data_IF_957148894674
#
_entry.id   IF_957148894674
#
_cell.length_a   1.000
_cell.length_b   1.000
_cell.length_c   1.000
_cell.angle_alpha   90.00
_cell.angle_beta   90.00
_cell.angle_gamma   90.00
#
_symmetry.space_group_name_H-M   'P 1'
#
loop_
_entity.id
_entity.type
_entity.pdbx_description
1 polymer ?
#
# COMPACT_ATOMS: atom_id res chain seq x y z
N UNK A 1 60.21 66.37 -12.65
CA UNK A 1 59.88 65.31 -13.24
C UNK A 1 58.16 64.42 -12.39
N UNK A 2 57.24 64.46 -13.45
CA UNK A 2 56.00 63.70 -13.63
C UNK A 2 55.84 63.28 -12.50
N UNK A 3 54.04 62.66 -12.08
CA UNK A 3 53.14 63.11 -12.94
C UNK A 3 52.23 61.88 -11.53
N UNK A 4 50.74 62.61 -11.59
CA UNK A 4 49.28 61.63 -11.57
C UNK A 4 49.13 61.19 -10.62
N UNK A 5 47.83 61.89 -9.56
CA UNK A 5 46.47 61.13 -9.31
C UNK A 5 46.08 59.60 -9.92
N UNK A 6 45.65 59.09 -8.47
CA UNK A 6 44.79 57.78 -8.64
C UNK A 6 44.10 58.01 -7.18
N UNK A 7 42.90 58.59 -6.98
CA UNK A 7 41.58 58.21 -7.09
C UNK A 7 41.26 56.85 -6.54
N UNK A 8 40.14 57.12 -5.17
CA UNK A 8 38.96 56.29 -4.83
C UNK A 8 39.03 54.77 -4.84
N UNK A 9 38.42 54.29 -4.04
CA UNK A 9 37.86 52.98 -3.83
C UNK A 9 37.74 52.37 -2.58
N UNK A 10 37.00 52.70 -1.87
CA UNK A 10 36.19 51.82 -0.94
C UNK A 10 35.80 50.79 -1.29
N UNK A 11 36.24 49.00 -1.23
CA UNK A 11 35.57 48.40 -1.56
C UNK A 11 35.08 47.89 -0.33
N UNK A 12 33.86 48.03 0.41
CA UNK A 12 32.83 47.89 0.78
C UNK A 12 32.23 45.78 1.05
N UNK A 13 33.16 45.29 1.09
CA UNK A 13 33.06 43.47 0.88
C UNK A 13 31.52 43.30 1.49
N UNK A 14 30.70 43.16 1.23
CA UNK A 14 29.29 42.85 1.51
C UNK A 14 29.52 41.50 1.51
N UNK A 15 29.88 40.35 2.62
CA UNK A 15 30.11 39.10 2.79
C UNK A 15 28.15 38.57 3.23
N UNK A 16 27.79 38.63 1.60
CA UNK A 16 26.35 37.75 1.59
C UNK A 16 26.43 36.33 2.11
N UNK A 17 26.49 36.24 3.79
CA UNK A 17 26.03 35.28 3.76
C UNK A 17 24.57 34.35 3.56
N UNK A 18 24.97 33.59 2.46
CA UNK A 18 23.69 33.14 2.07
C UNK A 18 23.73 31.71 2.80
N UNK A 19 22.63 31.76 3.70
CA UNK A 19 21.81 30.43 3.92
C UNK A 19 21.40 29.66 3.52
N UNK A 20 22.19 28.99 3.00
CA UNK A 20 21.61 27.72 2.45
C UNK A 20 21.00 26.86 3.39
N UNK A 21 19.44 27.20 3.54
CA UNK A 21 18.49 26.52 4.14
C UNK A 21 18.22 25.00 2.88
N UNK A 22 19.27 23.82 3.83
CA UNK A 22 18.90 22.80 3.63
C UNK A 22 17.80 22.48 4.08
N UNK A 23 16.34 22.60 3.00
CA UNK A 23 15.34 21.70 3.08
C UNK A 23 16.01 20.42 3.58
N UNK A 24 15.90 19.72 4.66
CA UNK A 24 16.30 18.02 4.59
C UNK A 24 14.55 17.68 4.98
N UNK A 25 14.51 17.04 4.01
CA UNK A 25 13.51 16.30 4.00
C UNK A 25 13.73 15.21 4.87
N UNK A 26 12.58 15.13 5.67
CA UNK A 26 12.76 14.38 6.64
C UNK A 26 12.41 12.96 6.55
N UNK A 27 13.17 11.74 6.49
CA UNK A 27 13.39 10.45 6.42
C UNK A 27 11.84 9.53 6.57
N UNK A 28 11.35 8.74 5.51
CA UNK A 28 10.06 8.26 5.61
C UNK A 28 9.81 7.22 6.72
N UNK A 29 9.27 7.34 7.50
CA UNK A 29 9.40 6.20 8.26
C UNK A 29 8.77 5.34 7.65
N UNK A 30 8.99 3.98 7.16
CA UNK A 30 9.03 2.43 7.00
C UNK A 30 8.18 1.70 7.85
N UNK A 31 7.49 1.07 7.74
CA UNK A 31 7.21 -0.31 8.47
C UNK A 31 6.53 -1.33 7.05
N UNK A 32 7.05 -2.70 8.25
CA UNK A 32 6.44 -4.04 7.12
C UNK A 32 5.99 -5.16 8.36
N UNK A 33 4.94 -5.91 7.90
CA UNK A 33 4.82 -6.62 8.53
C UNK A 33 5.48 -8.22 7.95
N UNK A 34 5.92 -9.14 9.30
CA UNK A 34 6.69 -10.20 8.96
C UNK A 34 6.23 -11.46 8.95
N UNK A 35 5.65 -11.48 9.98
CA UNK A 35 4.65 -13.14 10.58
C UNK A 35 3.21 -12.81 10.50
N UNK A 36 2.10 -13.71 10.46
CA UNK A 36 0.51 -12.96 10.85
C UNK A 36 0.63 -15.06 10.88
N UNK A 37 0.70 -15.82 12.19
CA UNK A 37 0.03 -16.56 12.32
C UNK A 37 -1.12 -16.97 13.55
N UNK A 38 -1.36 -18.08 13.65
CA UNK A 38 -2.39 -18.29 15.02
C UNK A 38 -1.78 -17.76 16.44
N UNK A 39 -0.60 -17.47 16.69
CA UNK A 39 0.43 -16.93 17.65
C UNK A 39 0.29 -15.87 17.49
N UNK A 40 1.12 -15.02 16.34
CA UNK A 40 1.62 -13.48 16.56
C UNK A 40 1.60 -12.86 15.30
N UNK A 41 0.81 -11.58 15.52
CA UNK A 41 1.24 -10.55 14.36
C UNK A 41 2.84 -10.15 14.82
N UNK A 42 3.66 -10.28 13.61
CA UNK A 42 5.36 -9.63 14.33
C UNK A 42 5.30 -8.68 12.73
N UNK A 43 6.30 -7.49 13.05
CA UNK A 43 6.91 -6.71 11.88
C UNK A 43 7.83 -5.78 12.42
N UNK A 44 8.10 -4.85 12.00
CA UNK A 44 8.94 -3.75 12.22
C UNK A 44 8.60 -2.59 12.15
N UNK A 45 8.86 -1.20 12.39
CA UNK A 45 8.79 0.21 12.05
C UNK A 45 9.93 0.93 12.44
N UNK A 46 10.53 1.53 11.14
CA UNK A 46 11.93 2.29 10.87
C UNK A 46 11.43 3.12 10.59
N UNK A 47 12.52 4.67 11.42
CA UNK A 47 12.81 5.82 10.92
C UNK A 47 14.21 6.24 10.64
N UNK A 48 14.90 6.52 9.66
CA UNK A 48 16.27 6.71 9.69
C UNK A 48 16.69 7.62 10.20
N UNK A 49 16.16 9.11 10.12
CA UNK A 49 15.78 10.44 11.06
C UNK A 49 16.10 10.11 12.10
N UNK A 50 14.73 9.39 13.14
CA UNK A 50 15.49 8.44 14.91
C UNK A 50 15.71 7.27 14.94
N UNK A 51 16.91 6.58 14.26
CA UNK A 51 17.55 5.90 13.82
C UNK A 51 17.85 4.69 15.35
N UNK A 52 17.63 5.27 16.65
CA UNK A 52 17.51 4.72 17.55
C UNK A 52 15.85 4.47 18.09
N UNK A 53 14.87 5.24 17.70
CA UNK A 53 14.03 5.68 18.29
C UNK A 53 12.47 4.44 17.96
N UNK A 54 11.87 4.00 18.90
CA UNK A 54 10.77 2.96 18.65
C UNK A 54 9.52 4.01 18.14
N UNK A 55 8.83 3.12 17.28
CA UNK A 55 7.76 4.32 16.68
C UNK A 55 6.50 3.31 16.91
N UNK A 56 5.84 4.04 17.27
CA UNK A 56 4.02 3.31 17.03
C UNK A 56 3.49 3.44 16.21
N UNK A 57 3.58 1.98 16.00
CA UNK A 57 2.40 1.23 14.93
C UNK A 57 1.03 1.29 15.25
N UNK A 58 0.19 1.49 14.45
CA UNK A 58 -1.64 1.50 14.33
C UNK A 58 -1.89 0.10 13.44
N UNK A 59 -2.02 -0.93 14.27
CA UNK A 59 -2.50 -2.21 13.34
C UNK A 59 -3.89 -2.57 13.83
N UNK A 60 -4.43 -3.04 12.25
CA UNK A 60 -6.55 -3.25 12.19
C UNK A 60 -6.24 -4.09 11.97
N UNK A 61 -7.32 -4.98 12.20
CA UNK A 61 -7.99 -6.96 11.76
C UNK A 61 -8.95 -6.11 11.53
N UNK A 62 -9.70 -6.38 10.76
CA UNK A 62 -10.81 -6.38 9.75
C UNK A 62 -11.17 -7.72 9.20
N UNK A 63 -12.23 -7.99 9.65
CA UNK A 63 -13.80 -9.09 8.93
C UNK A 63 -13.46 -8.94 7.55
N UNK A 64 -13.33 -9.51 6.56
CA UNK A 64 -13.41 -9.65 5.36
C UNK A 64 -14.97 -9.62 4.83
N UNK A 65 -15.32 -10.20 5.70
CA UNK A 65 -17.04 -10.15 5.26
C UNK A 65 -17.52 -9.87 5.64
N UNK A 66 -17.83 -8.94 6.53
CA UNK A 66 -18.46 -8.07 7.80
C UNK A 66 -18.44 -6.67 7.52
N UNK A 67 -16.88 -6.49 7.24
CA UNK A 67 -16.09 -5.31 7.24
C UNK A 67 -16.38 -4.90 9.11
N UNK A 68 -16.69 -5.38 9.81
CA UNK A 68 -16.14 -5.30 10.60
C UNK A 68 -15.05 -5.25 11.66
N UNK A 69 -14.18 -3.94 12.29
CA UNK A 69 -13.34 -4.08 12.27
C UNK A 69 -12.96 -4.87 14.47
N UNK A 70 -12.36 -6.25 13.89
CA UNK A 70 -12.14 -6.92 15.40
C UNK A 70 -11.07 -6.35 16.25
N UNK A 71 -10.09 -5.48 15.85
CA UNK A 71 -8.99 -5.06 16.47
C UNK A 71 -8.30 -3.52 15.94
N UNK A 72 -8.08 -3.15 16.79
CA UNK A 72 -7.49 -1.62 16.53
C UNK A 72 -6.82 -1.33 17.42
N UNK A 73 -5.37 -1.16 17.35
CA UNK A 73 -4.38 -0.96 18.66
C UNK A 73 -2.68 -0.14 18.11
N UNK A 74 -2.48 0.54 18.97
CA UNK A 74 -1.21 1.10 18.67
C UNK A 74 -0.10 0.18 19.66
N UNK A 75 1.01 0.02 19.34
CA UNK A 75 1.84 -0.85 19.50
C UNK A 75 3.19 -0.31 19.42
N UNK A 76 4.53 -0.33 20.12
CA UNK A 76 5.00 0.23 20.07
C UNK A 76 6.07 -0.62 19.76
N UNK A 77 7.02 -0.45 18.27
CA UNK A 77 8.12 -1.25 17.84
C UNK A 77 9.12 -0.92 18.50
N UNK A 78 9.35 -1.67 19.51
CA UNK A 78 10.60 -1.07 19.99
C UNK A 78 11.87 -2.62 20.66
N UNK A 79 11.21 -3.54 19.99
CA UNK A 79 11.82 -4.89 20.21
C UNK A 79 12.91 -4.83 19.43
N UNK A 80 13.50 -5.52 20.69
CA UNK A 80 15.34 -5.78 19.70
C UNK A 80 15.29 -7.29 18.83
N UNK A 81 15.86 -6.76 17.74
CA UNK A 81 15.79 -8.07 16.52
C UNK A 81 17.70 -8.00 15.97
N UNK A 82 18.24 -9.33 15.87
CA UNK A 82 19.54 -9.06 15.93
C UNK A 82 19.13 -8.70 14.10
N UNK A 83 18.83 -9.34 13.63
CA UNK A 83 17.99 -9.43 11.37
C UNK A 83 18.35 -7.79 11.43
N UNK A 84 17.28 -6.86 12.60
CA UNK A 84 17.22 -5.30 12.03
C UNK A 84 18.64 -4.66 12.17
N UNK A 85 19.21 -4.70 13.17
CA UNK A 85 20.49 -4.77 13.34
C UNK A 85 21.76 -5.17 12.33
N UNK A 86 21.73 -6.02 12.06
CA UNK A 86 22.21 -6.83 10.89
C UNK A 86 22.22 -6.09 9.29
N UNK A 87 20.68 -5.73 10.00
CA UNK A 87 20.12 -4.97 8.54
C UNK A 87 20.70 -3.26 8.27
N UNK A 88 21.75 -2.72 9.04
CA UNK A 88 21.76 -1.22 9.67
C UNK A 88 20.46 -0.70 10.20
N UNK A 89 19.39 -0.56 10.78
CA UNK A 89 18.43 -0.41 11.28
C UNK A 89 19.14 0.09 12.82
N UNK A 90 19.78 0.89 13.14
CA UNK A 90 19.99 1.62 14.25
C UNK A 90 20.64 0.62 15.07
N UNK A 91 19.84 0.62 16.35
CA UNK A 91 20.34 -0.29 17.43
C UNK A 91 19.21 -1.62 17.49
N UNK A 92 18.70 -1.88 16.44
CA UNK A 92 17.86 -2.81 16.09
C UNK A 92 16.22 -3.26 16.85
N UNK A 93 16.12 -1.97 17.67
CA UNK A 93 15.44 -1.73 18.77
C UNK A 93 14.24 -1.59 17.92
N UNK A 94 13.23 -2.07 16.31
CA UNK A 94 12.04 -1.88 15.52
C UNK A 94 11.19 -2.76 15.54
N UNK A 95 11.35 -3.84 16.32
CA UNK A 95 10.30 -5.17 15.93
C UNK A 95 9.08 -4.52 16.83
N UNK A 96 8.08 -5.06 16.72
CA UNK A 96 6.88 -5.27 16.94
C UNK A 96 6.27 -6.92 17.37
N UNK A 97 5.85 -7.23 18.65
CA UNK A 97 4.86 -8.67 18.40
C UNK A 97 3.53 -8.69 18.99
N UNK A 98 2.42 -8.90 18.21
CA UNK A 98 1.16 -8.76 19.17
C UNK A 98 0.46 -10.28 18.79
N UNK A 99 0.77 -10.65 19.97
CA UNK A 99 -0.09 -12.04 20.39
C UNK A 99 -1.51 -11.35 20.09
N UNK A 100 -2.32 -12.44 19.59
CA UNK A 100 -3.82 -12.01 19.11
C UNK A 100 -4.27 -13.62 19.53
N UNK A 101 -5.11 -13.77 20.38
CA UNK A 101 -6.26 -14.53 21.17
C UNK A 101 -7.10 -15.06 19.30
N UNK A 102 -6.81 -15.30 18.27
CA UNK A 102 -7.78 -16.01 17.19
C UNK A 102 -8.74 -16.77 17.52
N UNK A 103 -8.63 -16.99 18.71
CA UNK A 103 -9.46 -17.80 19.33
C UNK A 103 -11.21 -17.12 19.88
N UNK A 104 -10.92 -16.39 20.18
CA UNK A 104 -12.08 -14.75 20.80
C UNK A 104 -12.95 -14.53 19.37
N UNK A 105 -12.18 -14.70 18.15
CA UNK A 105 -12.90 -14.31 17.09
C UNK A 105 -13.62 -15.30 16.48
N UNK A 106 -14.97 -15.20 15.50
CA UNK A 106 -15.09 -16.08 14.93
C UNK A 106 -14.41 -16.22 13.95
N UNK A 107 -15.13 -17.50 13.37
CA UNK A 107 -14.69 -18.47 11.95
C UNK A 107 -14.32 -17.12 10.97
N UNK A 108 -13.11 -17.44 10.01
CA UNK A 108 -13.10 -16.46 9.00
C UNK A 108 -12.44 -15.95 8.28
N UNK A 109 -12.16 -14.81 6.92
CA UNK A 109 -11.06 -14.32 7.06
C UNK A 109 -10.50 -12.73 7.43
N UNK A 110 -9.57 -12.72 7.57
CA UNK A 110 -9.38 -10.91 8.59
C UNK A 110 -8.11 -10.86 7.41
N UNK A 111 -8.39 -9.87 7.35
CA UNK A 111 -7.40 -8.39 6.67
C UNK A 111 -6.95 -7.72 8.04
N UNK A 112 -5.00 -7.85 7.93
CA UNK A 112 -4.66 -7.30 8.53
C UNK A 112 -3.63 -6.31 8.27
N UNK A 113 -3.85 -4.92 8.78
CA UNK A 113 -3.42 -3.33 8.40
C UNK A 113 -2.42 -2.88 9.24
N UNK A 114 -1.44 -2.02 8.84
CA UNK A 114 -0.73 -1.58 9.99
C UNK A 114 -0.22 0.02 9.09
N UNK A 115 0.07 0.83 10.21
CA UNK A 115 0.38 2.17 10.04
C UNK A 115 1.41 2.84 10.79
N UNK A 116 2.68 3.58 10.30
CA UNK A 116 2.92 4.32 11.12
C UNK A 116 3.49 5.80 10.72
N UNK A 117 3.14 6.33 11.77
CA UNK A 117 2.50 8.12 11.83
C UNK A 117 1.20 7.94 10.69
N UNK A 118 1.95 8.74 9.20
CA UNK A 118 0.61 9.21 8.54
C UNK A 118 0.97 7.59 7.76
N UNK A 119 1.36 7.05 7.67
CA UNK A 119 1.94 5.96 6.47
C UNK A 119 1.78 4.74 6.60
N UNK A 120 0.91 4.03 5.30
CA UNK A 120 0.17 2.52 5.92
C UNK A 120 1.31 1.68 5.43
N UNK A 121 1.39 0.61 6.00
CA UNK A 121 2.33 -0.23 5.22
C UNK A 121 1.69 -0.87 3.81
N UNK A 122 3.03 -1.27 3.31
CA UNK A 122 2.84 -1.44 1.57
C UNK A 122 2.02 -2.73 1.24
N UNK A 123 2.61 -3.81 2.56
CA UNK A 123 2.82 -5.48 2.64
C UNK A 123 1.38 -6.14 3.56
N UNK A 124 0.14 -5.35 3.63
CA UNK A 124 -1.15 -5.50 4.24
C UNK A 124 -1.11 -7.08 4.23
N UNK A 125 -1.50 -8.18 5.36
CA UNK A 125 -1.53 -9.76 5.18
C UNK A 125 -3.20 -10.05 5.21
N UNK A 126 -2.89 -11.30 5.75
CA UNK A 126 -4.49 -11.87 5.90
C UNK A 126 -4.33 -13.30 6.70
N UNK A 127 -5.39 -13.60 7.51
CA UNK A 127 -5.42 -14.49 8.31
C UNK A 127 -6.52 -15.35 8.18
N UNK A 128 -6.42 -16.75 8.05
CA UNK A 128 -7.94 -17.47 8.19
C UNK A 128 -8.04 -18.32 9.68
N UNK A 129 -9.18 -17.74 10.35
CA UNK A 129 -9.14 -18.31 11.53
C UNK A 129 -10.29 -19.32 11.39
N UNK A 130 -10.27 -20.87 11.79
CA UNK A 130 -10.84 -22.02 11.70
C UNK A 130 -10.74 -22.08 10.34
N UNK A 131 -11.31 -23.28 10.18
CA UNK A 131 -11.70 -24.11 8.64
C UNK A 131 -12.10 -22.79 7.81
N UNK A 132 -11.57 -23.05 6.56
CA UNK A 132 -12.72 -21.72 5.80
C UNK A 132 -13.98 -22.41 5.19
N UNK A 133 -14.70 -23.37 5.74
CA UNK A 133 -15.59 -24.20 5.56
C UNK A 133 -16.37 -24.74 6.19
N UNK A 134 -17.26 -23.88 7.34
CA UNK A 134 -18.53 -24.14 7.83
C UNK A 134 -19.32 -22.98 7.91
N UNK A 135 -20.88 -23.49 7.69
CA UNK A 135 -21.82 -23.08 7.46
C UNK A 135 -22.60 -22.96 9.36
N UNK A 136 -22.44 -21.51 9.83
CA UNK A 136 -23.53 -21.25 10.46
C UNK A 136 -24.31 -19.80 9.95
N UNK A 137 -25.97 -20.43 9.63
CA UNK A 137 -27.08 -19.57 9.10
C UNK A 137 -28.04 -19.05 10.13
N UNK A 138 -28.47 -18.15 9.24
CA UNK A 138 -29.54 -16.98 10.15
C UNK A 138 -29.03 -15.51 10.82
N UNK A 139 -29.29 -14.16 10.29
CA UNK A 139 -29.74 -13.74 9.49
C UNK A 139 -29.58 -12.54 8.78
N UNK A 140 -29.37 -11.99 7.46
CA UNK A 140 -30.25 -10.94 6.52
C UNK A 140 -29.25 -11.01 5.25
N UNK A 141 -29.67 -11.91 4.26
CA UNK A 141 -28.80 -12.14 3.26
C UNK A 141 -28.00 -10.86 2.54
N UNK A 142 -26.91 -11.63 2.85
CA UNK A 142 -25.69 -11.18 1.23
C UNK A 142 -24.93 -11.89 0.61
N UNK A 143 -24.09 -12.14 -0.46
CA UNK A 143 -24.22 -12.53 -1.31
C UNK A 143 -23.41 -14.40 -1.24
N UNK A 144 -23.76 -14.90 -2.46
CA UNK A 144 -23.03 -16.15 -3.09
C UNK A 144 -21.68 -16.59 -2.23
N UNK A 145 -21.38 -17.98 -1.90
CA UNK A 145 -20.29 -18.51 -1.41
C UNK A 145 -19.17 -18.02 -3.03
N UNK A 146 -18.47 -17.44 -2.99
CA UNK A 146 -17.65 -16.48 -4.39
C UNK A 146 -16.71 -18.05 -4.99
N UNK A 147 -16.86 -18.77 -5.52
CA UNK A 147 -16.45 -19.59 -6.40
C UNK A 147 -15.18 -18.44 -7.18
N UNK A 148 -13.87 -18.93 -6.81
CA UNK A 148 -12.89 -18.42 -7.31
C UNK A 148 -11.94 -19.65 -8.47
N UNK A 149 -12.28 -19.13 -9.41
CA UNK A 149 -11.75 -19.81 -10.69
C UNK A 149 -10.47 -18.98 -10.95
N UNK A 150 -8.91 -19.66 -10.57
CA UNK A 150 -7.70 -19.12 -11.20
C UNK A 150 -7.78 -18.98 -12.82
N UNK A 151 -7.08 -18.00 -12.94
CA UNK A 151 -7.24 -17.42 -14.27
C UNK A 151 -5.67 -17.62 -14.63
N UNK A 152 -4.60 -17.43 -14.05
CA UNK A 152 -3.39 -17.46 -13.69
C UNK A 152 -2.61 -16.57 -13.59
N UNK A 153 -1.03 -16.21 -13.78
CA UNK A 153 -0.51 -15.57 -13.64
C UNK A 153 -0.75 -14.04 -14.95
N UNK A 154 -1.18 -13.13 -14.22
CA UNK A 154 -1.07 -11.95 -14.73
C UNK A 154 -0.06 -10.79 -14.39
N UNK A 155 -0.35 -9.69 -15.55
CA UNK A 155 0.94 -8.85 -15.10
C UNK A 155 0.35 -7.85 -14.79
N UNK A 156 0.65 -7.21 -13.29
CA UNK A 156 -0.48 -5.88 -12.74
C UNK A 156 0.12 -4.96 -12.89
N UNK A 157 -0.10 -3.74 -13.57
CA UNK A 157 0.40 -2.14 -13.34
C UNK A 157 -0.82 -1.61 -12.57
N UNK A 158 -0.37 0.21 -12.64
CA UNK A 158 -1.54 1.13 -12.13
C UNK A 158 -1.69 2.56 -12.55
N UNK A 159 -2.91 2.66 -13.37
CA UNK A 159 -3.33 3.99 -14.01
C UNK A 159 -4.04 4.62 -12.34
N UNK A 160 -4.21 6.29 -13.22
CA UNK A 160 -5.17 7.19 -12.14
C UNK A 160 -5.39 8.46 -12.91
N UNK A 161 -6.14 9.03 -12.68
CA UNK A 161 -6.76 9.75 -13.43
C UNK A 161 -6.20 10.95 -13.65
N UNK A 162 -4.57 11.48 -13.58
CA UNK A 162 -4.16 12.28 -13.85
C UNK A 162 -3.77 12.31 -15.58
N UNK A 163 -3.49 13.01 -16.05
CA UNK A 163 -3.39 13.48 -17.79
C UNK A 163 -2.40 12.55 -18.60
N UNK A 164 -1.74 12.23 -17.25
CA UNK A 164 -0.35 11.44 -18.30
C UNK A 164 -0.56 9.84 -18.02
N UNK A 165 -1.34 9.38 -17.28
CA UNK A 165 -2.05 8.26 -17.05
C UNK A 165 -2.73 7.64 -17.76
N UNK A 166 -3.79 8.60 -18.21
CA UNK A 166 -5.97 8.54 -18.66
C UNK A 166 -5.13 8.79 -19.45
N UNK A 167 -4.35 9.53 -20.34
CA UNK A 167 -4.62 10.64 -21.86
C UNK A 167 -5.25 11.78 -22.06
N UNK A 168 -6.01 12.42 -20.70
CA UNK A 168 -6.80 13.26 -19.92
C UNK A 168 -8.40 12.71 -19.91
N UNK A 169 -8.73 11.78 -19.94
CA UNK A 169 -10.25 10.91 -19.85
C UNK A 169 -10.22 10.54 -18.71
N UNK A 170 -9.03 10.89 -17.51
CA UNK A 170 -9.71 11.60 -15.99
C UNK A 170 -10.05 9.91 -15.75
N UNK A 171 -11.23 10.18 -15.18
CA UNK A 171 -12.02 8.31 -14.10
C UNK A 171 -13.03 8.01 -15.40
N UNK A 172 -13.35 8.46 -16.78
CA UNK A 172 -14.49 7.87 -17.74
C UNK A 172 -13.77 6.54 -18.47
N UNK A 173 -14.24 5.72 -17.87
CA UNK A 173 -13.94 3.91 -17.97
C UNK A 173 -14.93 3.55 -19.55
N UNK A 174 -14.29 2.83 -20.33
CA UNK A 174 -14.48 2.48 -21.50
C UNK A 174 -16.29 1.66 -21.92
N UNK A 175 -16.46 1.42 -20.10
CA UNK A 175 -17.89 1.22 -20.31
C UNK A 175 -18.74 2.08 -19.87
N UNK A 176 -18.21 3.40 -19.33
CA UNK A 176 -19.08 4.42 -19.21
C UNK A 176 -19.25 4.30 -17.27
N UNK A 177 -18.83 3.51 -16.61
CA UNK A 177 -18.34 3.40 -15.68
C UNK A 177 -17.77 4.90 -15.01
N UNK A 178 -17.71 5.14 -13.81
CA UNK A 178 -16.44 6.12 -13.24
C UNK A 178 -15.80 5.45 -12.89
N UNK A 179 -14.55 5.81 -12.86
CA UNK A 179 -13.27 4.30 -12.26
C UNK A 179 -13.31 4.86 -10.64
N UNK A 180 -12.95 4.03 -10.16
CA UNK A 180 -12.61 4.12 -8.30
C UNK A 180 -11.77 3.10 -7.71
N UNK A 181 -11.05 3.45 -6.98
CA UNK A 181 -10.50 2.96 -6.18
C UNK A 181 -10.27 1.67 -5.41
N UNK A 182 -10.00 0.79 -5.75
CA UNK A 182 -10.14 -1.06 -5.11
C UNK A 182 -11.57 -1.16 -5.42
N UNK A 183 -11.69 -0.92 -6.86
CA UNK A 183 -13.31 -1.15 -7.86
C UNK A 183 -13.12 -1.22 -8.91
N UNK A 184 -12.22 -0.53 -10.17
CA UNK A 184 -12.01 -0.46 -11.24
C UNK A 184 -10.61 -0.89 -12.03
N UNK A 185 -10.46 -1.98 -12.99
CA UNK A 185 -9.68 -2.49 -13.50
C UNK A 185 -9.76 -2.22 -15.01
N UNK A 186 -8.35 -1.90 -15.75
CA UNK A 186 -8.54 -1.84 -17.08
C UNK A 186 -8.30 -3.51 -17.51
N UNK A 187 -8.43 -3.89 -18.22
CA UNK A 187 -8.62 -5.38 -18.96
C UNK A 187 -8.00 -5.27 -20.70
N UNK A 188 -8.00 -6.61 -21.24
CA UNK A 188 -8.14 -7.20 -22.31
C UNK A 188 -9.83 -7.91 -22.13
N UNK A 189 -10.77 -7.24 -22.99
CA UNK A 189 -11.96 -7.49 -23.23
C UNK A 189 -12.22 -8.90 -23.70
N UNK A 190 -11.13 -9.83 -24.57
CA UNK A 190 -11.44 -10.52 -25.07
C UNK A 190 -10.63 -12.11 -23.91
N UNK A 191 -9.90 -11.34 -23.23
CA UNK A 191 -9.51 -12.43 -21.93
C UNK A 191 -10.77 -11.99 -20.80
N UNK A 192 -10.58 -11.49 -20.54
CA UNK A 192 -11.56 -10.57 -19.19
C UNK A 192 -12.37 -9.89 -19.72
N UNK A 193 -14.15 -10.77 -20.10
CA UNK A 193 -14.70 -9.82 -20.42
C UNK A 193 -15.35 -8.42 -19.30
N UNK A 194 -15.81 -7.15 -20.00
CA UNK A 194 -16.50 -6.45 -19.23
C UNK A 194 -17.22 -6.65 -17.83
N UNK A 195 -17.32 -6.23 -16.83
CA UNK A 195 -18.48 -6.84 -15.90
C UNK A 195 -17.92 -7.87 -15.11
N UNK A 196 -16.84 -8.68 -15.53
CA UNK A 196 -15.99 -10.04 -14.68
C UNK A 196 -15.51 -9.16 -13.46
N UNK A 197 -15.56 -9.95 -12.16
CA UNK A 197 -15.65 -9.49 -10.88
C UNK A 197 -13.98 -10.55 -10.79
N UNK A 198 -12.87 -9.49 -10.76
CA UNK A 198 -11.61 -10.25 -10.67
C UNK A 198 -11.31 -9.90 -9.11
N UNK A 199 -10.70 -11.17 -8.48
CA UNK A 199 -10.11 -11.31 -7.26
C UNK A 199 -8.49 -11.01 -7.78
N UNK A 200 -7.51 -9.66 -7.43
CA UNK A 200 -6.02 -9.64 -7.48
C UNK A 200 -5.63 -9.06 -5.70
N UNK A 201 -4.40 -9.93 -5.26
CA UNK A 201 -4.04 -9.93 -4.14
C UNK A 201 -5.39 -9.63 -2.89
N UNK A 202 -6.67 -10.45 -3.15
CA UNK A 202 -7.70 -10.60 -2.04
C UNK A 202 -8.39 -9.28 -2.13
N UNK A 203 -8.32 -8.30 -2.94
CA UNK A 203 -9.33 -7.09 -3.59
C UNK A 203 -9.91 -7.50 -5.02
N UNK A 204 -11.53 -7.53 -4.65
CA UNK A 204 -12.26 -7.93 -5.83
C UNK A 204 -12.80 -6.78 -6.79
N UNK A 205 -12.18 -6.71 -7.93
CA UNK A 205 -12.58 -5.91 -8.48
C UNK A 205 -13.60 -5.75 -9.84
N UNK A 206 -14.08 -5.28 -10.63
CA UNK A 206 -14.60 -5.36 -11.57
C UNK A 206 -14.15 -4.39 -13.08
N UNK A 207 -13.98 -5.45 -14.09
CA UNK A 207 -13.61 -5.05 -15.27
C UNK A 207 -14.87 -4.39 -16.34
N UNK A 208 -14.29 -3.35 -15.84
CA UNK A 208 -15.14 -1.59 -16.32
C UNK A 208 -14.20 -0.60 -17.16
N UNK A 209 -13.12 -1.14 -17.78
CA UNK A 209 -12.21 -0.03 -18.37
C UNK A 209 -11.01 -1.09 -19.33
N UNK A 210 -10.56 -0.57 -20.48
CA UNK A 210 -9.43 -0.97 -21.52
C UNK A 210 -8.78 0.17 -21.37
N UNK A 211 -6.99 -0.30 -21.73
CA UNK A 211 -6.11 0.54 -21.97
C UNK A 211 -5.50 -0.17 -23.26
N UNK A 212 -4.99 1.09 -23.98
CA UNK A 212 -3.89 1.00 -25.41
C UNK A 212 -3.24 -0.25 -25.33
N UNK A 213 -2.14 -0.45 -24.17
CA UNK A 213 -1.37 -1.24 -23.74
C UNK A 213 -1.54 -2.45 -22.98
N UNK A 214 -3.38 -2.30 -22.66
CA UNK A 214 -3.54 -3.62 -21.92
C UNK A 214 -4.23 -4.51 -22.95
N UNK A 215 -3.34 -5.75 -22.73
CA UNK A 215 -3.76 -6.53 -23.75
C UNK A 215 -3.52 -8.05 -23.28
N UNK A 216 -3.85 -9.35 -23.85
CA UNK A 216 -3.97 -10.58 -23.27
C UNK A 216 -3.79 -10.87 -21.34
N UNK A 217 -2.52 -11.24 -20.85
CA UNK A 217 -2.84 -11.45 -19.47
C UNK A 217 -2.25 -10.06 -18.54
N UNK A 218 -2.98 -8.95 -18.89
CA UNK A 218 -2.35 -7.62 -18.27
C UNK A 218 -3.48 -6.56 -18.03
N UNK A 219 -3.62 -6.55 -16.52
CA UNK A 219 -4.63 -5.73 -16.16
C UNK A 219 -3.78 -4.53 -15.33
N UNK A 220 -4.49 -3.09 -15.47
CA UNK A 220 -4.18 -2.02 -15.06
C UNK A 220 -5.21 -1.65 -13.85
N UNK A 221 -4.81 -1.58 -12.92
CA UNK A 221 -5.69 -0.89 -11.56
C UNK A 221 -5.81 -0.08 -11.46
N UNK A 222 -6.91 0.75 -11.37
CA UNK A 222 -7.01 2.26 -11.29
C UNK A 222 -6.69 2.25 -9.46
N UNK A 223 -5.78 3.64 -9.57
CA UNK A 223 -5.81 4.32 -8.03
C UNK A 223 -5.92 5.52 -8.19
N UNK A 224 -6.40 6.45 -7.04
CA UNK A 224 -6.75 7.61 -6.96
C UNK A 224 -5.20 8.59 -7.34
N UNK A 225 -4.26 8.59 -7.20
CA UNK A 225 -3.49 8.64 -6.98
C UNK A 225 -2.62 8.72 -8.09
N UNK A 226 -1.38 9.25 -8.62
CA UNK A 226 -0.20 8.78 -9.43
C UNK A 226 0.86 8.33 -8.44
N UNK A 227 0.79 8.48 -7.30
CA UNK A 227 2.04 8.37 -6.41
C UNK A 227 1.70 6.58 -6.20
N UNK A 228 0.09 6.63 -5.92
CA UNK A 228 -0.25 4.82 -5.72
C UNK A 228 0.21 3.94 -6.58
N UNK A 229 0.10 4.89 -7.65
CA UNK A 229 0.57 3.99 -9.38
C UNK A 229 2.15 3.11 -9.00
N UNK A 230 2.62 4.61 -8.55
CA UNK A 230 4.01 4.22 -8.50
C UNK A 230 4.55 3.24 -7.48
N UNK A 231 3.76 3.20 -6.12
CA UNK A 231 3.88 2.41 -5.06
C UNK A 231 4.00 0.82 -5.74
N UNK A 232 2.55 0.86 -6.59
CA UNK A 232 2.20 -0.84 -6.84
C UNK A 232 3.28 -1.52 -7.59
N UNK A 233 3.40 -0.02 -8.91
CA UNK A 233 4.41 -0.63 -9.81
C UNK A 233 4.08 -1.75 -10.88
N UNK A 234 5.45 -2.46 -11.05
CA UNK A 234 4.80 -3.59 -11.98
C UNK A 234 4.50 -4.98 -11.43
N UNK A 235 3.88 -5.65 -11.32
CA UNK A 235 3.93 -7.37 -10.25
C UNK A 235 3.52 -8.08 -11.98
N UNK A 236 3.83 -9.28 -11.35
CA UNK A 236 3.16 -10.53 -11.88
C UNK A 236 2.28 -11.55 -10.86
N UNK A 237 1.13 -11.25 -10.17
CA UNK A 237 0.09 -11.76 -9.63
C UNK A 237 -0.82 -13.00 -9.94
N UNK A 238 -1.09 -14.03 -8.87
CA UNK A 238 -2.03 -14.75 -9.69
C UNK A 238 -3.55 -13.99 -9.82
N UNK A 239 -4.15 -14.17 -10.54
CA UNK A 239 -6.11 -13.95 -10.18
C UNK A 239 -6.81 -14.27 -10.28
N UNK A 240 -8.07 -14.46 -10.04
CA UNK A 240 -8.81 -15.11 -9.94
C UNK A 240 -10.12 -14.96 -10.60
N UNK A 241 -10.95 -14.72 -11.26
CA UNK A 241 -12.45 -15.01 -11.69
C UNK A 241 -13.52 -15.62 -10.53
N UNK A 242 -14.40 -14.43 -9.59
CA UNK A 242 -15.42 -14.28 -8.80
C UNK A 242 -16.28 -14.87 -9.80
N UNK A 243 -17.21 -16.21 -9.54
CA UNK A 243 -18.10 -16.65 -9.79
C UNK A 243 -19.40 -16.45 -8.92
N UNK A 244 -20.59 -16.09 -8.95
CA UNK A 244 -21.99 -16.03 -8.25
C UNK A 244 -22.53 -17.22 -8.74
#
# INVERSE_FOLDING_TARGET
>A
MKFRHIVTGTFFTFSLLAAAAFTSFAAVSKGRFETVDAAAITGWAYNSDKADAALNVQVVITNKHTGEVMFREVVSAGEYRQSLYDQNMGNGCHGFTINIDWTSYPEGIYLVEGTVGSRRFSNTRTYTNGNADTDVSQQKQPPEDLKLIPLGVFKTTGYCPCKSCSEGWGRHTSTGAIAASNHTIAVDPKVIPYGSRIMINGIIYTAEDKGGGVKGNHIDIFFDTHSETKQHGVQNTEVYLVQS
#
